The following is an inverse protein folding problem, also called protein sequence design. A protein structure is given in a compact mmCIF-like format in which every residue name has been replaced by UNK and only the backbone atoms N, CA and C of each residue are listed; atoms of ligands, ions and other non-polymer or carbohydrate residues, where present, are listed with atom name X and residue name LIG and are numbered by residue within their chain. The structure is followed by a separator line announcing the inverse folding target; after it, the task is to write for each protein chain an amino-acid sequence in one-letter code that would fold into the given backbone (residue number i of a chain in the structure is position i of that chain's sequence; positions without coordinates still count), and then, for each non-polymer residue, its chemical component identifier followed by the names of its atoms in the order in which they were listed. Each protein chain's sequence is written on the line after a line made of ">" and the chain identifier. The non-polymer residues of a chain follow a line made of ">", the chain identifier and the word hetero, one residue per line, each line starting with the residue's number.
data_IF_778626626248
#
_entry.id   IF_778626626248
#
_cell.length_a   1.000
_cell.length_b   1.000
_cell.length_c   1.000
_cell.angle_alpha   90.00
_cell.angle_beta   90.00
_cell.angle_gamma   90.00
#
_symmetry.space_group_name_H-M   'P 1'
#
loop_
_entity.id
_entity.type
_entity.pdbx_description
1 polymer ?
#
# COMPACT_ATOMS: atom_id res chain seq x y z
N UNK A 1 9.24 -19.13 18.53
CA UNK A 1 8.37 -19.00 16.74
C UNK A 1 8.37 -18.09 16.45
N UNK A 2 8.50 -17.22 15.47
CA UNK A 2 7.46 -16.47 15.20
C UNK A 2 6.62 -16.27 13.96
N UNK A 3 5.65 -16.22 14.43
CA UNK A 3 4.39 -15.60 13.30
C UNK A 3 4.70 -15.14 11.95
N UNK A 4 3.95 -15.34 11.07
CA UNK A 4 4.40 -14.84 9.77
C UNK A 4 2.95 -14.76 9.14
N UNK A 5 3.14 -13.30 8.63
CA UNK A 5 1.56 -13.15 8.12
C UNK A 5 1.45 -12.23 7.13
N UNK A 6 0.59 -12.80 6.12
CA UNK A 6 0.82 -12.41 4.45
C UNK A 6 0.47 -10.95 4.90
N UNK A 7 1.02 -9.90 4.25
CA UNK A 7 0.36 -8.39 4.47
C UNK A 7 0.62 -7.54 2.98
N UNK A 8 -0.27 -6.60 2.79
CA UNK A 8 -0.46 -6.21 1.46
C UNK A 8 -0.39 -4.23 1.39
N UNK A 9 0.62 -3.95 0.64
CA UNK A 9 0.94 -2.65 0.82
C UNK A 9 0.96 -1.96 -0.60
N UNK A 10 -0.08 -0.78 0.03
CA UNK A 10 -0.37 0.04 -1.58
C UNK A 10 0.77 1.04 -1.98
N UNK A 11 1.35 0.88 -2.79
CA UNK A 11 2.62 1.50 -3.67
C UNK A 11 1.49 2.66 -4.78
N UNK A 12 2.26 4.05 -4.33
CA UNK A 12 1.88 5.29 -5.31
C UNK A 12 2.74 6.39 -5.37
N UNK A 13 3.18 6.89 -6.34
CA UNK A 13 3.96 7.95 -6.68
C UNK A 13 3.31 9.12 -7.80
N UNK A 14 3.47 10.02 -7.68
CA UNK A 14 2.93 11.30 -9.23
C UNK A 14 3.58 12.04 -9.30
N UNK A 15 4.85 12.04 -8.70
CA UNK A 15 5.72 13.36 -8.73
C UNK A 15 7.44 12.61 -9.22
N UNK A 16 8.08 13.53 -9.83
CA UNK A 16 9.66 12.92 -10.73
C UNK A 16 9.42 11.73 -11.30
N UNK A 17 10.41 10.32 -11.15
CA UNK A 17 10.52 9.46 -11.83
C UNK A 17 9.50 8.35 -11.25
N UNK A 18 8.42 8.43 -11.60
CA UNK A 18 7.45 7.39 -10.73
C UNK A 18 7.72 5.91 -10.47
N UNK A 19 8.20 5.55 -11.82
CA UNK A 19 8.35 3.97 -11.54
C UNK A 19 9.50 3.92 -10.85
N UNK A 20 10.78 4.50 -11.29
CA UNK A 20 11.88 4.63 -10.45
C UNK A 20 11.63 4.55 -9.08
N UNK A 21 10.95 5.67 -8.47
CA UNK A 21 10.48 5.48 -7.23
C UNK A 21 10.24 4.42 -6.29
N UNK A 22 8.98 3.95 -6.85
CA UNK A 22 8.41 2.27 -6.66
C UNK A 22 9.34 1.47 -6.65
N UNK A 23 10.06 1.53 -7.91
CA UNK A 23 10.48 0.45 -7.53
C UNK A 23 11.69 0.68 -6.44
N UNK A 24 12.43 1.28 -5.90
CA UNK A 24 13.40 1.92 -5.35
C UNK A 24 12.31 1.33 -3.70
N UNK A 25 11.30 2.18 -3.86
CA UNK A 25 10.41 1.62 -2.44
C UNK A 25 10.07 0.41 -1.93
N UNK A 26 10.47 -0.56 -2.86
CA UNK A 26 10.24 -2.24 -3.43
C UNK A 26 11.64 -2.58 -2.56
N UNK A 27 12.71 -2.09 -3.13
CA UNK A 27 13.66 -2.53 -3.34
C UNK A 27 14.29 -2.67 -1.24
N UNK A 28 13.86 -1.55 -0.88
CA UNK A 28 14.04 -0.76 0.35
C UNK A 28 13.55 -1.60 1.44
N UNK A 29 12.29 -2.22 0.68
CA UNK A 29 11.20 -2.98 1.58
C UNK A 29 11.65 -4.39 1.97
N UNK A 30 12.39 -5.32 0.45
CA UNK A 30 12.92 -6.00 0.28
C UNK A 30 14.23 -6.40 1.44
N UNK A 31 14.66 -5.32 1.38
CA UNK A 31 15.65 -5.63 2.36
C UNK A 31 16.14 -5.36 3.66
N UNK A 32 14.65 -5.26 4.60
CA UNK A 32 14.19 -4.71 6.19
C UNK A 32 13.86 -6.00 6.14
N UNK A 33 14.80 -5.78 7.39
CA UNK A 33 14.81 -7.48 8.37
C UNK A 33 13.34 -7.66 9.19
N UNK A 34 12.99 -8.72 8.53
CA UNK A 34 11.01 -9.09 8.88
C UNK A 34 10.53 -9.07 7.96
N UNK A 35 11.20 -8.71 6.81
CA UNK A 35 10.03 -8.41 5.30
C UNK A 35 10.50 -9.35 4.27
N UNK A 36 9.64 -10.11 3.41
CA UNK A 36 9.95 -10.54 2.60
C UNK A 36 9.00 -10.05 1.53
N UNK A 37 9.61 -9.53 0.29
CA UNK A 37 8.90 -8.98 -0.76
C UNK A 37 8.21 -10.40 -1.98
N UNK A 38 6.79 -10.76 -1.61
CA UNK A 38 6.88 -11.88 -2.27
C UNK A 38 6.24 -11.77 -3.40
N UNK A 39 6.14 -10.91 -4.21
CA UNK A 39 4.88 -10.56 -5.46
C UNK A 39 4.70 -8.69 -5.65
N UNK A 40 4.51 -8.22 -6.59
CA UNK A 40 4.17 -6.56 -7.35
C UNK A 40 3.44 -7.07 -7.90
N UNK A 41 2.12 -6.32 -8.50
CA UNK A 41 1.39 -6.51 -9.16
C UNK A 41 1.94 -5.34 -10.18
N UNK A 42 1.14 -5.50 -11.10
CA UNK A 42 1.51 -4.15 -12.44
C UNK A 42 1.16 -3.11 -11.78
N UNK A 43 1.99 -2.17 -12.47
CA UNK A 43 1.71 -0.80 -12.06
C UNK A 43 1.17 0.20 -12.70
N UNK A 44 -0.32 0.65 -12.25
CA UNK A 44 -1.09 1.23 -13.36
C UNK A 44 -1.21 2.98 -13.22
N UNK A 45 -1.31 3.87 -14.41
CA UNK A 45 -1.73 5.09 -14.20
C UNK A 45 -2.93 5.32 -13.50
N UNK A 46 -3.54 5.74 -12.97
CA UNK A 46 -4.85 6.41 -12.20
C UNK A 46 -4.86 7.88 -12.08
N UNK A 47 -5.98 8.65 -12.25
CA UNK A 47 -6.53 9.85 -12.13
C UNK A 47 -5.89 10.50 -10.54
N UNK A 48 -5.81 11.34 -10.11
CA UNK A 48 -5.76 11.70 -8.79
C UNK A 48 -6.84 11.72 -8.27
N UNK A 49 -7.01 11.65 -6.98
CA UNK A 49 -8.71 11.92 -5.71
C UNK A 49 -8.39 12.76 -5.06
N UNK A 50 -9.85 13.48 -4.71
CA UNK A 50 -9.74 14.70 -3.87
C UNK A 50 -9.00 15.85 -4.33
N UNK A 51 -7.72 15.49 -4.99
CA UNK A 51 -7.13 17.24 -5.47
C UNK A 51 -6.57 16.96 -6.70
N UNK A 52 -7.27 17.46 -7.80
CA UNK A 52 -7.48 17.14 -9.25
C UNK A 52 -6.33 17.61 -9.82
N UNK A 53 -6.35 19.26 -9.33
CA UNK A 53 -4.84 20.00 -10.05
C UNK A 53 -3.67 19.20 -9.72
N UNK A 54 -3.10 18.04 -10.64
CA UNK A 54 -2.13 17.46 -10.23
C UNK A 54 -1.71 16.18 -10.93
N UNK A 55 -0.33 15.70 -11.36
CA UNK A 55 -0.05 14.72 -11.96
C UNK A 55 -0.76 13.90 -11.36
N UNK A 56 -1.07 12.58 -12.72
CA UNK A 56 -1.42 10.94 -12.46
C UNK A 56 -0.64 10.59 -11.98
N UNK A 57 -1.11 9.83 -10.64
CA UNK A 57 -0.44 8.89 -9.93
C UNK A 57 -0.12 7.32 -10.77
N UNK A 58 0.83 7.14 -10.20
CA UNK A 58 1.48 5.75 -10.79
C UNK A 58 1.10 4.75 -10.00
N UNK A 59 0.09 3.37 -9.60
CA UNK A 59 0.18 3.39 -8.68
C UNK A 59 0.18 1.10 -8.66
N UNK A 60 0.11 0.73 -7.67
CA UNK A 60 0.57 -0.74 -7.26
C UNK A 60 0.06 -1.82 -6.03
N UNK A 61 0.48 -2.82 -5.85
CA UNK A 61 0.54 -2.79 -4.72
C UNK A 61 1.49 -4.15 -4.51
N UNK A 62 2.29 -4.21 -3.21
CA UNK A 62 2.94 -5.72 -2.73
C UNK A 62 2.95 -6.05 -1.90
N UNK A 63 2.81 -7.76 -2.07
CA UNK A 63 2.29 -8.58 -1.50
C UNK A 63 3.67 -8.91 -0.50
N UNK A 64 3.76 -9.05 0.72
CA UNK A 64 4.77 -9.41 1.73
C UNK A 64 4.35 -10.36 2.28
N UNK A 65 5.93 -10.90 2.98
CA UNK A 65 5.56 -11.96 4.15
C UNK A 65 6.33 -11.41 5.26
N UNK A 66 5.68 -11.08 6.61
CA UNK A 66 6.45 -10.59 7.65
C UNK A 66 5.94 -11.25 8.80
N UNK A 67 6.93 -10.93 9.96
CA UNK A 67 6.94 -11.20 11.30
C UNK A 67 6.77 -9.83 11.86
N UNK A 68 6.38 -8.66 11.26
CA UNK A 68 6.22 -7.56 12.19
C UNK A 68 4.64 -7.39 12.30
N UNK A 69 4.36 -6.77 13.79
CA UNK A 69 3.39 -6.73 13.63
C UNK A 69 2.70 -5.01 13.10
N UNK A 70 1.24 -4.91 12.35
CA UNK A 70 0.78 -3.83 11.90
C UNK A 70 1.52 -2.59 12.08
N UNK A 71 1.88 -1.90 13.53
CA UNK A 71 2.26 -0.85 14.16
C UNK A 71 4.04 -0.96 13.54
N UNK A 72 5.02 -1.95 13.87
CA UNK A 72 6.36 -2.12 13.63
C UNK A 72 6.16 -1.79 11.81
N UNK A 73 5.15 -2.66 11.02
CA UNK A 73 5.38 -2.68 9.58
C UNK A 73 4.83 -1.25 9.45
N UNK A 74 4.34 -0.43 10.12
CA UNK A 74 3.37 1.03 9.47
C UNK A 74 4.97 1.57 9.88
N UNK A 75 5.71 1.38 11.12
CA UNK A 75 6.77 2.61 11.46
C UNK A 75 7.69 2.15 10.15
N UNK A 76 7.93 0.97 9.73
CA UNK A 76 8.94 0.47 8.50
C UNK A 76 8.75 1.67 7.50
N UNK A 77 7.50 0.96 6.95
CA UNK A 77 7.00 1.89 5.85
C UNK A 77 7.17 3.78 6.19
N UNK A 78 6.67 4.08 6.91
CA UNK A 78 6.98 5.63 7.28
C UNK A 78 8.58 6.07 6.84
N UNK A 79 9.54 4.98 7.24
CA UNK A 79 11.14 4.95 7.15
C UNK A 79 11.64 5.27 5.56
N UNK A 80 10.45 4.32 5.02
CA UNK A 80 11.12 3.79 3.38
C UNK A 80 10.80 5.28 3.02
N UNK A 81 8.96 5.76 3.14
CA UNK A 81 8.91 7.17 2.73
C UNK A 81 9.88 8.37 2.97
N UNK A 82 9.99 8.51 4.29
CA UNK A 82 11.51 9.50 4.48
C UNK A 82 12.46 9.18 3.62
N UNK A 83 13.23 8.38 3.77
CA UNK A 83 14.83 8.11 2.78
C UNK A 83 13.91 8.22 1.26
N UNK A 84 13.06 8.14 0.85
CA UNK A 84 12.85 8.68 -0.69
C UNK A 84 12.33 9.86 -0.47
N UNK A 85 12.35 10.66 0.76
CA UNK A 85 12.32 12.16 0.36
C UNK A 85 10.62 12.98 0.57
N UNK A 86 9.89 12.29 0.87
CA UNK A 86 8.52 12.34 1.23
C UNK A 86 8.65 13.07 2.74
N UNK A 87 8.15 14.43 2.86
CA UNK A 87 7.57 14.99 3.89
C UNK A 87 6.42 14.94 4.01
N UNK A 88 5.40 14.26 5.46
CA UNK A 88 4.17 14.30 5.35
C UNK A 88 3.62 15.56 5.92
N UNK A 89 2.78 16.14 5.89
CA UNK A 89 1.74 17.16 6.61
C UNK A 89 2.49 18.62 5.62
N UNK A 90 3.00 18.56 4.74
CA UNK A 90 3.00 19.50 3.63
C UNK A 90 2.08 19.51 3.01
N UNK A 91 1.71 20.67 2.08
CA UNK A 91 1.19 20.88 0.96
C UNK A 91 -0.29 20.50 1.36
N UNK A 92 -1.28 20.29 0.06
CA UNK A 92 -2.81 20.23 0.23
C UNK A 92 -3.10 18.75 0.51
N UNK A 93 -4.23 18.25 0.99
CA UNK A 93 -4.19 16.85 1.71
C UNK A 93 -4.54 16.05 -0.11
N UNK A 94 -4.18 15.11 -0.09
CA UNK A 94 -4.06 14.69 -1.15
C UNK A 94 -4.07 15.03 -2.71
N UNK A 95 -2.90 16.13 -2.21
CA UNK A 95 -1.65 16.69 -3.12
C UNK A 95 -0.88 15.77 -3.77
N UNK A 96 0.37 16.32 -4.78
CA UNK A 96 1.29 15.22 -5.04
C UNK A 96 2.02 15.03 -4.12
N UNK A 97 2.77 14.16 -4.28
CA UNK A 97 3.83 13.10 -3.50
C UNK A 97 4.72 12.16 -3.99
N UNK A 98 6.07 12.30 -3.58
CA UNK A 98 7.12 11.52 -4.08
C UNK A 98 6.62 10.10 -4.25
N UNK A 99 6.31 9.70 -2.93
CA UNK A 99 5.72 8.10 -2.05
C UNK A 99 4.59 8.42 -2.08
N UNK A 100 3.75 7.29 -1.63
CA UNK A 100 2.88 6.42 -0.58
C UNK A 100 3.11 5.51 -0.57
N UNK A 101 2.91 4.91 0.72
CA UNK A 101 2.64 3.44 0.88
C UNK A 101 1.68 2.91 2.02
N UNK A 102 0.98 2.36 2.00
CA UNK A 102 0.00 2.43 2.64
C UNK A 102 -0.35 0.76 3.22
N UNK A 103 -0.24 0.80 4.26
CA UNK A 103 -0.65 -0.43 5.02
C UNK A 103 -2.25 -0.68 4.46
N UNK A 104 -2.11 -1.77 3.53
CA UNK A 104 -3.99 -2.41 3.70
C UNK A 104 -4.53 -3.13 4.27
N UNK A 105 -3.23 -4.22 4.11
CA UNK A 105 -4.20 -5.54 5.18
C UNK A 105 -2.70 -6.46 5.74
N UNK A 106 -2.83 -6.75 6.73
CA UNK A 106 -1.75 -7.97 7.23
C UNK A 106 -2.89 -8.97 8.03
N UNK A 107 -2.61 -10.21 7.02
CA UNK A 107 -2.89 -11.27 7.53
C UNK A 107 -4.84 -10.88 7.50
N UNK A 108 -5.48 -11.34 9.14
CA UNK A 108 -6.69 -11.23 8.84
C UNK A 108 -6.62 -10.64 10.35
N UNK A 109 -5.58 -9.85 10.28
CA UNK A 109 -6.31 -8.85 11.74
C UNK A 109 -6.71 -7.55 11.38
N UNK A 110 -7.60 -6.77 12.52
CA UNK A 110 -8.57 -6.04 12.36
C UNK A 110 -7.89 -4.69 13.59
N UNK A 111 -7.53 -3.73 12.71
CA UNK A 111 -6.78 -2.86 14.10
C UNK A 111 -7.71 -1.52 13.74
N UNK A 112 -7.79 -0.62 15.28
CA UNK A 112 -8.38 0.33 15.15
C UNK A 112 -7.64 1.26 16.36
N UNK A 113 -6.22 2.24 15.88
CA UNK A 113 -5.66 2.72 16.69
C UNK A 113 -5.43 4.17 15.92
N UNK A 114 -4.58 5.08 17.52
CA UNK A 114 -4.36 6.24 16.15
C UNK A 114 -3.19 5.89 15.46
N UNK A 115 -3.58 6.76 13.94
CA UNK A 115 -2.65 6.34 13.43
C UNK A 115 -2.15 5.28 12.54
N UNK A 116 -3.25 4.07 12.89
CA UNK A 116 -3.34 3.16 12.31
C UNK A 116 -4.68 2.41 12.27
N UNK A 117 -4.76 2.02 10.74
CA UNK A 117 -6.17 1.22 10.79
C UNK A 117 -5.90 0.10 9.90
N UNK A 118 -6.22 -0.93 10.06
CA UNK A 118 -5.89 -2.41 9.89
C UNK A 118 -7.34 -2.59 9.28
N UNK A 119 -7.73 -3.22 8.05
CA UNK A 119 -7.56 -2.96 6.63
C UNK A 119 -7.77 -1.40 6.79
N UNK A 120 -7.29 -1.14 5.75
CA UNK A 120 -6.99 -0.09 5.38
C UNK A 120 -9.03 0.84 5.11
N UNK A 121 -8.88 1.83 5.84
CA UNK A 121 -10.53 2.50 5.67
C UNK A 121 -11.08 2.25 4.07
N UNK A 122 -10.54 2.94 3.20
CA UNK A 122 -10.73 3.18 2.32
C UNK A 122 -10.48 2.22 0.82
N UNK A 123 -10.11 0.77 1.61
CA UNK A 123 -9.84 -0.28 0.05
C UNK A 123 -10.77 -0.74 -0.68
N UNK A 124 -12.23 -0.78 0.34
CA UNK A 124 -12.93 -1.24 -0.62
C UNK A 124 -13.82 -0.29 -1.05
N UNK A 125 -13.22 1.02 -1.45
CA UNK A 125 -14.19 2.01 -2.59
C UNK A 125 -13.21 1.87 -3.59
N UNK A 126 -11.64 1.55 -3.29
CA UNK A 126 -10.80 2.15 -4.25
C UNK A 126 -10.50 1.25 -5.01
N UNK A 127 -11.09 1.27 -6.78
CA UNK A 127 -10.60 0.17 -7.67
C UNK A 127 -9.04 -0.02 -8.17
N UNK A 128 -8.25 1.34 -7.92
CA UNK A 128 -6.78 1.19 -7.63
C UNK A 128 -6.29 0.33 -6.60
N UNK A 129 -6.85 0.00 -5.63
CA UNK A 129 -6.70 -0.69 -4.60
C UNK A 129 -7.04 -2.11 -5.04
N UNK A 130 -8.34 -2.21 -5.17
CA UNK A 130 -9.15 -3.94 -5.59
C UNK A 130 -8.18 -4.62 -6.91
N UNK A 131 -8.43 -3.69 -8.16
CA UNK A 131 -8.02 -4.37 -9.16
C UNK A 131 -6.35 -5.27 -9.04
N UNK A 132 -5.42 -4.24 -8.14
CA UNK A 132 -4.20 -4.80 -8.06
C UNK A 132 -4.07 -6.18 -7.13
N UNK A 133 -4.76 -5.87 -5.90
CA UNK A 133 -4.83 -7.24 -4.98
C UNK A 133 -5.42 -7.93 -5.93
N UNK A 134 -6.59 -7.92 -6.56
CA UNK A 134 -7.32 -8.81 -7.41
C UNK A 134 -6.14 -9.99 -8.69
N UNK A 135 -5.32 -9.12 -8.89
CA UNK A 135 -4.06 -9.62 -9.69
C UNK A 135 -2.89 -10.50 -9.35
N UNK A 136 -2.94 -10.07 -7.74
CA UNK A 136 -1.79 -10.80 -6.61
C UNK A 136 -2.74 -12.21 -6.51
N UNK A 137 -4.10 -11.72 -5.96
CA UNK A 137 -4.55 -12.98 -5.18
C UNK A 137 -6.32 -12.84 -5.87
N UNK A 138 -7.00 -13.60 -6.77
CA UNK A 138 -7.66 -13.86 -7.50
C UNK A 138 -8.79 -14.12 -6.18
N UNK A 139 -8.69 -15.32 -5.21
CA UNK A 139 -9.48 -15.06 -4.42
C UNK A 139 -9.20 -14.65 -3.00
N UNK A 140 -8.94 -13.28 -2.76
CA UNK A 140 -7.97 -12.76 -1.80
C UNK A 140 -9.41 -12.40 -0.96
N UNK A 141 -10.13 -12.99 0.33
CA UNK A 141 -11.14 -12.30 1.29
C UNK A 141 -10.64 -11.48 2.00
N UNK A 142 -11.62 -10.01 2.43
CA UNK A 142 -11.09 -9.33 3.90
C UNK A 142 -11.50 -10.04 4.92
N UNK A 143 -10.90 -9.59 5.79
CA UNK A 143 -11.33 -9.88 7.15
C UNK A 143 -12.85 -9.92 7.79
N UNK A 144 -13.58 -9.23 6.81
CA UNK A 144 -15.06 -8.82 7.07
C UNK A 144 -15.83 -10.18 6.24
N UNK A 145 -15.42 -10.80 5.64
CA UNK A 145 -15.77 -11.41 5.15
C UNK A 145 -16.09 -11.14 3.38
N UNK A 146 -16.03 -10.17 2.68
CA UNK A 146 -15.81 -9.62 1.54
C UNK A 146 -14.51 -9.96 0.59
N UNK A 147 -15.33 -10.84 -0.26
CA UNK A 147 -14.31 -11.07 -1.24
C UNK A 147 -13.81 -10.23 -2.44
N UNK A 148 -12.60 -9.73 -2.54
CA UNK A 148 -12.49 -8.91 -3.42
C UNK A 148 -12.84 -8.82 -4.83
N UNK A 149 -12.96 -10.04 -5.41
CA UNK A 149 -13.77 -10.12 -6.79
C UNK A 149 -15.19 -9.68 -7.01
N UNK A 150 -15.59 -9.73 -5.82
CA UNK A 150 -17.01 -9.44 -6.17
C UNK A 150 -17.52 -8.28 -5.66
N UNK A 151 -16.21 -7.21 -4.80
CA UNK A 151 -16.26 -5.90 -5.02
C UNK A 151 -16.05 -5.44 -6.29
N UNK A 152 -15.26 -6.09 -7.12
CA UNK A 152 -14.43 -5.08 -8.54
C UNK A 152 -16.04 -5.55 -9.16
N UNK A 153 -16.78 -6.23 -9.10
CA UNK A 153 -18.51 -6.10 -9.92
C UNK A 153 -19.13 -5.01 -9.74
N UNK A 154 -19.15 -4.29 -8.65
CA UNK A 154 -20.16 -2.99 -8.29
C UNK A 154 -19.84 -1.80 -8.63
#
# INVERSE_FOLDING_TARGET
>A
MRVEHKAYVGLGANLGDREATLRRAVELLAGSPGIEVVAVSTLRETDPVGYADQPRFLNGVAALVTNLSPRALLDRLLEVERELGRVRGEGPRFGPRTVDLDLLLHGEEVVDERGLVVPHPRLAERRFVLEPLHELDPELTLPDGRRVADLLRE
#
